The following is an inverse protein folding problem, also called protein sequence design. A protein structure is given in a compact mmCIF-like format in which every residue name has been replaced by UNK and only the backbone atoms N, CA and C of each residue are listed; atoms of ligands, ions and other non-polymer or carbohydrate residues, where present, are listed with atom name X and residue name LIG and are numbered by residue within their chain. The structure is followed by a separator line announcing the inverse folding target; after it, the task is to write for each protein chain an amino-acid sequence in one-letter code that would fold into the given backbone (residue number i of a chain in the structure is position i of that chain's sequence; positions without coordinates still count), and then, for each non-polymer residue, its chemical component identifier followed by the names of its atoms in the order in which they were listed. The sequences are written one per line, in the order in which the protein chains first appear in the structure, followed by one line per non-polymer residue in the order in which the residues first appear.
data_IF_485511781267
#
_entry.id   IF_485511781267
#
_cell.length_a   1.000
_cell.length_b   1.000
_cell.length_c   1.000
_cell.angle_alpha   90.00
_cell.angle_beta   90.00
_cell.angle_gamma   90.00
#
_symmetry.space_group_name_H-M   'P 1'
#
loop_
_entity.id
_entity.type
_entity.pdbx_description
1 polymer ?
#
# COMPACT_ATOMS: atom_id res chain seq x y z
N UNK A 1 3.53 14.12 -3.53
CA UNK A 1 2.97 13.75 -1.77
C UNK A 1 1.47 13.98 -2.16
N UNK A 2 0.57 13.59 -1.26
CA UNK A 2 -0.99 14.30 -1.03
C UNK A 2 -0.17 15.10 -0.07
N UNK A 3 -1.34 16.46 -0.28
CA UNK A 3 -1.55 17.59 0.51
C UNK A 3 -2.08 16.70 1.68
N UNK A 4 -1.13 16.74 3.26
CA UNK A 4 -1.97 16.93 4.61
C UNK A 4 -1.72 15.33 4.47
N UNK A 5 -0.76 14.16 3.95
CA UNK A 5 -0.58 12.80 4.45
C UNK A 5 -0.01 12.72 5.56
N UNK A 6 0.80 13.43 6.50
CA UNK A 6 1.37 13.57 7.57
C UNK A 6 0.65 12.94 8.68
N UNK A 7 -1.00 13.58 8.67
CA UNK A 7 -2.02 13.91 9.89
C UNK A 7 -2.32 12.26 9.98
N UNK A 8 -2.51 11.73 8.81
CA UNK A 8 -3.02 9.99 9.23
C UNK A 8 -2.01 9.46 10.09
N UNK A 9 -1.18 9.76 10.41
CA UNK A 9 -0.10 8.87 11.07
C UNK A 9 -0.99 9.30 12.84
N UNK A 10 -1.01 10.59 12.40
CA UNK A 10 -1.75 10.85 13.98
C UNK A 10 -2.78 10.42 14.46
N UNK A 11 -3.85 10.62 13.36
CA UNK A 11 -4.71 9.75 13.45
C UNK A 11 -4.99 8.17 13.75
N UNK A 12 -4.38 7.34 12.42
CA UNK A 12 -3.99 5.93 13.32
C UNK A 12 -3.53 5.64 14.35
N UNK A 13 -2.67 6.77 15.20
CA UNK A 13 -2.37 6.38 16.54
C UNK A 13 -3.10 6.70 17.95
N UNK A 14 -4.30 7.80 17.18
CA UNK A 14 -5.28 8.55 18.15
C UNK A 14 -6.06 7.06 18.27
N UNK A 15 -7.03 6.75 16.73
CA UNK A 15 -7.70 5.57 16.76
C UNK A 15 -7.32 4.06 17.58
N UNK A 16 -5.94 3.72 17.56
CA UNK A 16 -5.30 2.64 18.13
C UNK A 16 -5.64 2.97 19.60
N UNK A 17 -5.20 4.32 19.97
CA UNK A 17 -5.44 4.77 21.20
C UNK A 17 -7.05 4.28 22.22
N UNK A 18 -7.94 4.83 20.77
CA UNK A 18 -9.04 4.71 21.44
C UNK A 18 -9.89 3.56 21.37
N UNK A 19 -9.25 2.53 21.13
CA UNK A 19 -9.84 0.90 20.57
C UNK A 19 -9.07 0.61 21.21
N UNK A 20 -7.79 0.33 21.43
CA UNK A 20 -6.87 -1.02 22.22
C UNK A 20 -6.42 0.02 23.88
N UNK A 21 -6.34 0.96 24.18
CA UNK A 21 -5.29 2.04 24.90
C UNK A 21 -4.26 2.08 24.96
N UNK A 22 -3.40 1.67 23.60
CA UNK A 22 -2.39 1.92 23.54
C UNK A 22 -1.70 2.13 21.81
N UNK A 23 -1.09 2.60 20.88
CA UNK A 23 -0.40 2.22 19.90
C UNK A 23 -0.57 1.11 19.52
N UNK A 24 -0.56 0.13 18.87
CA UNK A 24 0.11 -1.55 18.57
C UNK A 24 1.53 -1.35 17.93
N UNK A 25 2.43 -2.04 18.24
CA UNK A 25 3.60 -2.58 17.75
C UNK A 25 4.22 -1.43 16.93
N UNK A 26 5.40 -1.88 15.66
CA UNK A 26 6.26 -1.16 15.05
C UNK A 26 5.32 -1.05 13.60
N UNK A 27 5.10 -0.06 13.41
CA UNK A 27 4.36 0.57 12.07
C UNK A 27 4.92 1.89 11.36
N UNK A 28 4.96 2.29 10.24
CA UNK A 28 4.93 3.26 9.58
C UNK A 28 3.52 3.31 8.30
N UNK A 29 3.64 4.81 8.22
CA UNK A 29 2.71 4.98 6.51
C UNK A 29 4.05 5.51 5.66
N UNK A 30 3.82 4.78 4.29
CA UNK A 30 4.16 5.06 3.05
C UNK A 30 3.28 6.08 2.09
N UNK A 31 3.67 7.36 2.21
CA UNK A 31 2.52 8.74 1.72
C UNK A 31 3.24 8.55 0.34
N UNK A 32 3.97 7.83 -0.38
CA UNK A 32 4.54 8.37 -1.93
C UNK A 32 3.67 7.30 -2.21
N UNK A 33 2.99 6.81 -3.12
CA UNK A 33 2.60 5.55 -3.49
C UNK A 33 0.45 5.59 -3.50
N UNK A 34 0.33 6.90 -3.81
CA UNK A 34 -1.17 7.61 -3.62
C UNK A 34 -1.63 7.38 -4.68
N UNK A 35 -0.96 7.40 -5.79
CA UNK A 35 -1.18 7.28 -7.83
C UNK A 35 -2.20 8.13 -7.45
N UNK A 36 -2.51 9.72 -7.31
CA UNK A 36 -3.72 10.37 -7.33
C UNK A 36 -4.19 10.23 -6.20
N UNK A 37 -4.64 9.46 -5.13
CA UNK A 37 -5.35 9.61 -4.04
C UNK A 37 -6.59 8.30 -4.23
N UNK A 38 -7.55 8.53 -3.05
CA UNK A 38 -8.35 7.26 -3.22
C UNK A 38 -9.68 6.98 -4.60
N UNK A 39 -9.06 5.89 -4.71
CA UNK A 39 -9.96 4.90 -5.42
C UNK A 39 -9.52 5.26 -6.67
N UNK A 40 -8.03 6.16 -7.26
CA UNK A 40 -7.50 6.74 -8.31
C UNK A 40 -6.69 5.39 -8.71
N UNK A 41 -6.66 5.55 -10.07
CA UNK A 41 -5.26 4.37 -10.92
C UNK A 41 -4.76 5.51 -11.75
N UNK A 42 -3.29 4.95 -12.31
CA UNK A 42 -2.58 5.59 -13.19
C UNK A 42 -2.36 4.60 -14.08
N UNK A 43 -1.56 5.26 -15.75
CA UNK A 43 -1.08 4.26 -16.47
C UNK A 43 -0.11 3.34 -15.95
N UNK A 44 0.56 4.04 -14.96
CA UNK A 44 1.91 3.29 -14.54
C UNK A 44 1.66 2.60 -13.68
N UNK A 45 0.69 2.72 -12.89
CA UNK A 45 0.08 1.33 -12.29
C UNK A 45 -0.68 0.10 -12.90
N UNK A 46 -1.46 0.94 -13.47
CA UNK A 46 -2.00 -0.09 -14.66
C UNK A 46 -1.03 -1.35 -15.70
N UNK A 47 -0.03 -0.60 -15.80
CA UNK A 47 1.22 -0.95 -16.60
C UNK A 47 1.25 -2.07 -15.81
N UNK A 48 2.07 -1.64 -14.28
CA UNK A 48 2.72 -2.79 -13.02
C UNK A 48 1.73 -3.61 -12.93
N UNK A 49 0.30 -3.19 -13.01
CA UNK A 49 -0.45 -4.52 -12.49
C UNK A 49 -0.74 -5.95 -13.62
N UNK A 50 -0.65 -4.96 -14.91
CA UNK A 50 -0.80 -6.34 -16.28
C UNK A 50 0.73 -7.02 -15.91
N UNK A 51 1.86 -6.49 -15.89
CA UNK A 51 3.09 -6.95 -15.99
C UNK A 51 3.29 -8.12 -14.81
N UNK A 52 2.58 -7.25 -13.55
CA UNK A 52 2.96 -8.25 -12.05
C UNK A 52 1.84 -9.50 -12.52
N UNK A 53 0.95 -9.61 -13.17
CA UNK A 53 0.36 -10.33 -13.51
C UNK A 53 0.45 -11.53 -14.60
N UNK A 54 1.15 -10.93 -15.76
CA UNK A 54 2.03 -11.89 -16.39
C UNK A 54 3.14 -12.73 -16.21
N UNK A 55 3.82 -11.46 -14.62
CA UNK A 55 4.73 -12.73 -14.49
C UNK A 55 4.54 -13.70 -13.15
N UNK A 56 3.58 -13.44 -12.34
CA UNK A 56 2.87 -13.89 -10.80
C UNK A 56 1.72 -15.06 -11.04
N UNK A 57 0.97 -14.95 -12.42
CA UNK A 57 -0.29 -15.84 -12.60
C UNK A 57 -1.07 -14.95 -11.17
N UNK A 58 -0.98 -13.82 -11.03
CA UNK A 58 -1.65 -13.48 -9.98
C UNK A 58 -2.53 -12.13 -10.31
N UNK A 59 -3.72 -12.09 -10.46
CA UNK A 59 -4.37 -10.44 -11.25
C UNK A 59 -4.92 -10.00 -9.87
N UNK A 60 -4.06 -9.13 -9.24
CA UNK A 60 -4.44 -8.21 -7.85
C UNK A 60 -5.50 -7.21 -8.72
N UNK A 61 -5.93 -6.86 -7.20
CA UNK A 61 -7.44 -5.36 -7.43
C UNK A 61 -6.74 -4.53 -8.02
N UNK A 62 -7.10 -3.98 -8.78
CA UNK A 62 -6.25 -2.78 -9.79
C UNK A 62 -6.18 -1.66 -9.60
N UNK A 63 -6.50 -1.15 -8.05
CA UNK A 63 -6.42 0.07 -7.64
C UNK A 63 -5.60 -0.40 -6.06
N UNK A 64 -5.80 -0.83 -4.89
CA UNK A 64 -5.81 -0.51 -3.63
C UNK A 64 -4.67 -1.79 -3.44
N UNK A 65 -4.65 -3.15 -3.73
CA UNK A 65 -3.90 -4.24 -4.07
C UNK A 65 -2.71 -4.14 -4.82
N UNK A 66 -3.44 -3.27 -6.26
CA UNK A 66 -2.02 -2.79 -6.94
C UNK A 66 -1.16 -1.74 -6.51
N UNK A 67 -1.69 -0.98 -5.75
CA UNK A 67 -0.64 0.27 -5.29
C UNK A 67 0.39 -0.54 -4.01
N UNK A 68 -0.56 -1.39 -3.04
CA UNK A 68 0.40 -2.02 -2.30
C UNK A 68 1.85 -2.41 -2.65
N UNK A 69 1.40 -3.56 -3.40
CA UNK A 69 2.64 -4.24 -4.39
C UNK A 69 3.48 -3.15 -4.92
N UNK A 70 2.94 -2.30 -5.64
CA UNK A 70 3.55 -1.24 -6.25
C UNK A 70 4.82 -0.07 -5.66
N UNK A 71 4.26 -0.25 -4.09
CA UNK A 71 4.83 0.26 -2.67
C UNK A 71 6.03 -0.41 -2.41
N UNK A 72 5.94 -2.06 -2.50
CA UNK A 72 6.62 -2.88 -1.83
C UNK A 72 8.13 -2.98 -2.77
N UNK A 73 7.71 -2.91 -4.08
CA UNK A 73 8.66 -3.46 -5.02
C UNK A 73 9.52 -2.16 -5.48
N UNK A 74 8.79 -0.79 -5.27
CA UNK A 74 9.60 0.04 -6.07
C UNK A 74 10.14 0.97 -4.63
N UNK A 75 9.62 0.50 -3.54
CA UNK A 75 9.75 1.54 -2.02
C UNK A 75 10.95 1.21 -1.34
N UNK A 76 11.69 -0.01 -1.78
CA UNK A 76 12.86 -0.55 -1.71
C UNK A 76 12.64 -0.41 0.16
N UNK A 77 12.07 -1.91 0.41
CA UNK A 77 12.18 -2.54 1.47
C UNK A 77 13.78 -2.82 2.03
N UNK A 78 14.69 -2.49 0.94
CA UNK A 78 15.88 -3.46 1.57
C UNK A 78 16.36 -4.63 0.50
N UNK A 79 17.21 -5.32 -0.49
CA UNK A 79 17.80 -6.33 -1.20
C UNK A 79 17.93 -7.07 -0.05
N UNK A 80 17.29 -8.59 -0.57
CA UNK A 80 17.74 -9.89 0.35
C UNK A 80 16.72 -10.08 1.26
N UNK A 81 15.11 -9.10 1.68
CA UNK A 81 14.69 -9.62 2.55
C UNK A 81 13.29 -9.98 2.17
N UNK A 82 12.85 -10.71 2.73
CA UNK A 82 11.55 -12.02 2.53
C UNK A 82 10.76 -10.82 3.36
N UNK A 83 9.47 -10.46 2.27
CA UNK A 83 8.32 -10.11 2.05
C UNK A 83 7.00 -10.31 2.85
N UNK A 84 6.44 -10.56 3.78
CA UNK A 84 4.98 -10.60 3.11
C UNK A 84 3.82 -9.65 3.25
N UNK A 85 2.91 -9.42 2.22
CA UNK A 85 2.03 -8.90 1.79
C UNK A 85 0.25 -9.07 2.18
N UNK A 86 0.14 -8.52 3.17
CA UNK A 86 -1.31 -9.11 3.29
C UNK A 86 -1.97 -8.38 2.35
N UNK A 87 -3.09 -9.32 1.37
CA UNK A 87 -3.66 -8.85 0.51
C UNK A 87 -5.49 -9.09 0.73
N UNK A 88 -6.40 -7.81 0.87
CA UNK A 88 -7.74 -8.10 1.43
C UNK A 88 -8.38 -7.86 0.53
N UNK A 89 -8.38 -7.40 -1.00
CA UNK A 89 -9.09 -6.96 -2.11
C UNK A 89 -9.14 -8.62 -2.67
N UNK A 90 -10.17 -8.89 -3.25
CA UNK A 90 -10.63 -10.07 -4.52
C UNK A 90 -9.65 -9.65 -5.80
N UNK A 91 -9.17 -11.32 -5.91
CA UNK A 91 -8.17 -10.66 -7.41
C UNK A 91 -9.49 -10.77 -8.47
N UNK A 92 -9.21 -10.46 -9.54
CA UNK A 92 -9.89 -9.93 -11.05
C UNK A 92 -10.00 -11.26 -11.27
#
# INVERSE_FOLDING_TARGET
MLKGAEYLDGEVRRLQREAFGAEGGTWSLDHRFHHGGFARSTPGLRAFTADFTARHGFAPEAVYVSKALFAVLEGGLGAGRDVVVVVTGAPL
#
